data_IF_291797347665
#
_entry.id   IF_291797347665
#
_cell.length_a   1.000
_cell.length_b   1.000
_cell.length_c   1.000
_cell.angle_alpha   90.00
_cell.angle_beta   90.00
_cell.angle_gamma   90.00
#
_symmetry.space_group_name_H-M   'P 1'
#
loop_
_entity.id
_entity.type
_entity.pdbx_description
1 polymer ?
#
# COMPACT_ATOMS: atom_id res chain seq x y z
N UNK A 1 -2.37 5.29 -13.29
CA UNK A 1 -3.56 6.27 -13.83
C UNK A 1 -4.72 5.13 -14.39
N UNK A 2 -5.95 5.05 -14.53
CA UNK A 2 -6.76 3.73 -14.47
C UNK A 2 -7.13 4.58 -16.12
N UNK A 3 -6.91 2.96 -16.92
CA UNK A 3 -7.00 3.11 -18.01
C UNK A 3 -8.60 2.93 -17.92
N UNK A 4 -9.62 3.76 -17.65
CA UNK A 4 -10.74 3.30 -17.94
C UNK A 4 -11.26 3.24 -18.91
N UNK A 5 -11.08 4.65 -19.88
CA UNK A 5 -11.21 4.74 -21.43
C UNK A 5 -11.60 3.67 -22.25
N UNK A 6 -10.49 2.82 -22.25
CA UNK A 6 -9.88 1.33 -23.12
C UNK A 6 -11.23 0.29 -23.09
N UNK A 7 -12.09 0.47 -21.86
CA UNK A 7 -13.35 -0.29 -20.94
C UNK A 7 -14.70 0.24 -21.24
N UNK A 8 -14.66 1.44 -22.30
CA UNK A 8 -15.84 2.07 -22.35
C UNK A 8 -16.60 3.42 -20.66
N UNK A 9 -15.79 3.01 -19.38
CA UNK A 9 -15.87 3.52 -18.43
C UNK A 9 -15.53 4.61 -18.61
N UNK A 10 -16.22 6.12 -18.95
CA UNK A 10 -16.28 7.15 -18.77
C UNK A 10 -15.78 7.90 -16.92
N UNK A 11 -15.55 8.88 -17.24
CA UNK A 11 -14.96 9.72 -16.12
C UNK A 11 -15.97 9.45 -14.64
N UNK A 12 -17.28 9.28 -15.11
CA UNK A 12 -18.40 9.08 -13.76
C UNK A 12 -18.62 8.23 -12.97
N UNK A 13 -17.72 7.78 -12.82
CA UNK A 13 -17.93 6.55 -11.50
C UNK A 13 -18.43 7.20 -10.40
N UNK A 14 -18.58 8.57 -10.33
CA UNK A 14 -18.31 9.93 -8.72
C UNK A 14 -20.03 10.07 -9.21
N UNK A 15 -20.94 10.04 -9.93
CA UNK A 15 -21.92 10.53 -10.42
C UNK A 15 -23.02 9.39 -9.73
N UNK A 16 -23.38 8.68 -9.94
CA UNK A 16 -24.38 7.50 -9.19
C UNK A 16 -23.96 7.54 -7.66
N UNK A 17 -24.52 7.88 -6.73
CA UNK A 17 -24.45 8.63 -5.42
C UNK A 17 -25.15 6.98 -4.57
N UNK A 18 -24.35 6.29 -5.10
CA UNK A 18 -24.33 4.91 -3.99
C UNK A 18 -23.54 5.11 -2.60
N UNK A 19 -24.16 5.17 -1.93
CA UNK A 19 -23.17 5.02 -0.36
C UNK A 19 -22.71 4.24 -0.11
N UNK A 20 -21.10 4.32 -0.53
CA UNK A 20 -20.06 3.65 -0.03
C UNK A 20 -20.41 3.06 1.28
N UNK A 21 -21.21 3.39 2.26
CA UNK A 21 -21.73 2.94 3.90
C UNK A 21 -21.49 1.52 3.82
N UNK A 22 -21.57 0.57 2.50
CA UNK A 22 -21.96 -0.37 2.32
C UNK A 22 -20.81 -1.86 2.64
N UNK A 23 -19.59 -1.25 1.94
CA UNK A 23 -18.15 -1.60 1.91
C UNK A 23 -17.81 -1.50 3.21
N UNK A 24 -17.40 -0.68 3.88
CA UNK A 24 -16.67 -0.61 5.13
C UNK A 24 -17.22 -1.18 6.29
N UNK A 25 -17.06 -1.86 6.75
CA UNK A 25 -17.28 -2.62 8.01
C UNK A 25 -17.06 -1.86 9.27
N UNK A 26 -18.16 -1.76 10.29
CA UNK A 26 -18.22 -1.40 11.13
C UNK A 26 -17.12 -1.75 12.42
N UNK A 27 -15.79 -2.30 12.13
CA UNK A 27 -14.60 -2.71 12.88
C UNK A 27 -14.11 -2.07 13.88
N UNK A 28 -14.11 -2.49 14.73
CA UNK A 28 -13.47 -1.17 15.61
C UNK A 28 -11.97 -0.95 15.45
N UNK A 29 -11.76 0.05 15.84
CA UNK A 29 -10.33 0.81 15.61
C UNK A 29 -9.84 1.01 16.27
N UNK A 30 -8.31 0.83 16.33
CA UNK A 30 -7.69 1.20 17.67
C UNK A 30 -7.89 2.34 18.58
N UNK A 31 -8.45 3.43 18.09
CA UNK A 31 -8.55 4.93 18.45
C UNK A 31 -9.62 4.84 18.82
N UNK A 32 -10.73 4.26 18.33
CA UNK A 32 -12.33 3.81 19.25
C UNK A 32 -12.43 3.26 20.70
N UNK A 33 -11.26 1.88 20.70
CA UNK A 33 -10.95 1.34 22.18
C UNK A 33 -10.09 2.38 22.99
N UNK A 34 -9.42 3.47 22.18
CA UNK A 34 -8.11 3.60 23.55
C UNK A 34 -9.19 5.22 24.42
N UNK A 35 -10.13 5.61 23.02
CA UNK A 35 -11.01 6.85 23.17
C UNK A 35 -11.93 6.40 23.95
N UNK A 36 -12.27 4.96 24.28
CA UNK A 36 -12.80 4.39 25.53
C UNK A 36 -12.44 4.12 27.00
N UNK A 37 -11.10 4.70 26.72
CA UNK A 37 -10.35 4.09 28.16
C UNK A 37 -9.91 5.49 28.32
N UNK A 38 -9.97 6.88 27.76
CA UNK A 38 -9.31 8.50 28.50
C UNK A 38 -8.40 8.41 27.83
N UNK A 39 -7.59 7.86 26.44
CA UNK A 39 -6.73 7.94 26.11
C UNK A 39 -6.88 9.12 24.63
N UNK A 40 -5.79 10.17 24.79
CA UNK A 40 -6.07 10.76 23.79
C UNK A 40 -5.65 9.99 22.30
N UNK A 41 -6.15 10.50 21.23
CA UNK A 41 -5.53 10.53 20.00
C UNK A 41 -5.42 11.28 19.25
N UNK A 42 -3.88 11.71 18.55
CA UNK A 42 -3.51 12.05 17.72
C UNK A 42 -3.41 11.52 16.53
N UNK A 43 -3.61 11.58 15.24
CA UNK A 43 -3.28 10.75 14.55
C UNK A 43 -3.11 12.12 12.83
N UNK A 44 -1.77 11.70 12.67
CA UNK A 44 -1.01 12.67 11.49
C UNK A 44 -1.03 11.91 10.41
N UNK A 45 -2.04 12.40 9.29
CA UNK A 45 -2.43 11.59 8.02
C UNK A 45 -1.92 11.65 7.14
N UNK A 46 -0.66 12.14 7.04
CA UNK A 46 0.35 12.52 5.75
C UNK A 46 -0.42 12.67 4.25
N UNK A 47 0.03 11.41 3.17
CA UNK A 47 -0.65 10.99 2.29
C UNK A 47 -1.64 10.60 2.32
N UNK A 48 -2.31 10.00 3.56
CA UNK A 48 -3.44 9.50 3.70
C UNK A 48 -4.81 10.26 3.49
N UNK A 49 -4.70 11.46 3.63
CA UNK A 49 -5.10 12.57 3.11
C UNK A 49 -5.27 12.42 1.81
N UNK A 50 -4.68 12.11 0.72
CA UNK A 50 -5.31 11.76 -0.73
C UNK A 50 -6.13 10.85 -0.93
N UNK A 51 -6.25 10.06 0.13
CA UNK A 51 -7.29 8.79 -0.26
C UNK A 51 -8.62 9.16 0.17
N UNK A 52 -10.38 8.92 -0.93
CA UNK A 52 -10.95 9.17 -0.70
C UNK A 52 -11.61 9.34 0.93
N UNK A 53 -13.02 10.38 1.27
CA UNK A 53 -12.91 10.58 2.44
C UNK A 53 -13.29 9.52 3.14
N UNK A 54 -14.60 8.36 3.18
CA UNK A 54 -15.21 7.72 3.89
C UNK A 54 -13.95 6.26 4.19
N UNK A 55 -12.33 6.34 3.40
CA UNK A 55 -11.66 4.98 3.23
C UNK A 55 -10.34 6.21 4.95
N UNK A 56 -10.48 7.27 4.85
CA UNK A 56 -9.64 8.20 5.81
C UNK A 56 -10.75 7.83 6.96
N UNK A 57 -12.06 8.54 6.82
CA UNK A 57 -12.97 8.09 8.11
C UNK A 57 -12.94 7.14 8.83
N UNK A 58 -13.21 5.90 8.20
CA UNK A 58 -13.17 4.66 8.53
C UNK A 58 -11.46 3.90 9.44
N UNK A 59 -10.81 4.90 8.52
CA UNK A 59 -9.26 4.69 8.96
C UNK A 59 -9.49 5.21 10.63
N UNK A 60 -9.52 6.24 10.90
CA UNK A 60 -9.68 7.08 11.50
C UNK A 60 -10.30 7.41 12.57
N UNK A 61 -10.99 6.74 12.59
CA UNK A 61 -12.72 7.20 12.95
C UNK A 61 -12.23 6.28 14.84
N UNK A 62 -12.87 7.58 15.57
CA UNK A 62 -12.41 7.26 17.35
C UNK A 62 -11.27 8.28 17.60
N UNK A 63 -10.54 8.91 16.63
CA UNK A 63 -9.30 9.64 17.20
C UNK A 63 -9.75 10.83 17.45
N UNK A 64 -9.24 11.27 18.74
CA UNK A 64 -9.31 12.59 19.37
C UNK A 64 -9.31 13.95 18.66
N UNK A 65 -7.91 13.87 17.59
CA UNK A 65 -7.42 14.86 16.76
C UNK A 65 -7.05 14.19 15.66
N UNK A 66 -7.77 14.50 14.44
CA UNK A 66 -7.16 14.43 13.21
C UNK A 66 -6.24 15.00 12.48
N UNK A 67 -5.37 15.15 12.18
CA UNK A 67 -4.07 16.23 11.77
C UNK A 67 -3.88 16.11 10.15
N UNK A 68 -4.25 17.32 9.89
CA UNK A 68 -3.81 17.61 8.19
C UNK A 68 -2.46 17.58 8.02
N UNK A 69 -1.61 17.44 6.80
CA UNK A 69 -0.34 17.25 6.37
C UNK A 69 -0.06 18.86 6.12
N UNK A 70 1.32 18.81 6.64
CA UNK A 70 1.70 20.13 6.82
C UNK A 70 2.28 20.89 5.43
N UNK A 71 2.63 19.52 4.29
CA UNK A 71 2.97 19.64 3.04
C UNK A 71 1.62 18.96 2.74
N UNK A 72 1.57 19.35 0.56
CA UNK A 72 0.75 18.44 0.16
C UNK A 72 1.66 17.50 -0.54
N UNK A 73 1.24 15.89 -0.64
CA UNK A 73 1.89 14.93 -0.99
C UNK A 73 2.54 14.96 -2.07
N UNK A 74 2.05 15.28 -3.23
CA UNK A 74 2.26 15.57 -4.63
C UNK A 74 3.70 16.30 -4.58
N UNK A 75 3.99 17.12 -3.69
CA UNK A 75 5.23 18.20 -3.70
C UNK A 75 6.54 16.96 -2.89
N UNK A 76 6.00 16.47 -2.03
CA UNK A 76 7.55 15.82 -0.96
C UNK A 76 7.47 13.89 -1.23
N UNK A 77 6.25 14.30 -2.22
CA UNK A 77 6.92 12.42 -1.74
C UNK A 77 7.68 11.35 -2.97
N UNK A 78 8.91 12.65 -3.65
CA UNK A 78 9.92 12.11 -4.13
C UNK A 78 11.60 12.67 -3.17
N UNK A 79 10.94 13.46 -1.83
CA UNK A 79 11.78 14.29 -0.93
C UNK A 79 12.38 13.10 0.71
N UNK A 80 12.81 12.42 0.48
CA UNK A 80 12.81 11.52 1.69
C UNK A 80 13.55 12.80 2.89
N UNK A 81 14.12 12.62 2.42
CA UNK A 81 14.90 13.74 4.29
C UNK A 81 13.57 15.58 4.05
N UNK A 82 13.45 15.72 3.59
CA UNK A 82 11.95 16.65 3.31
C UNK A 82 10.69 15.82 4.58
N UNK A 83 9.84 14.47 3.72
CA UNK A 83 9.33 13.70 4.45
C UNK A 83 9.62 13.50 6.31
N UNK A 84 11.25 12.77 6.26
CA UNK A 84 11.52 12.41 7.69
C UNK A 84 11.37 13.91 8.62
N UNK A 85 11.87 15.08 8.06
CA UNK A 85 12.32 16.62 9.17
C UNK A 85 10.04 16.67 9.31
N UNK A 86 9.58 16.69 8.53
CA UNK A 86 8.13 17.21 8.61
C UNK A 86 7.78 16.12 9.44
N UNK A 87 7.56 14.97 9.28
CA UNK A 87 7.30 13.53 10.05
C UNK A 87 8.13 14.02 11.82
N UNK A 88 8.81 14.35 11.78
CA UNK A 88 9.83 14.53 13.11
C UNK A 88 9.09 16.16 13.49
N UNK A 89 9.18 17.04 13.31
CA UNK A 89 8.44 18.56 13.37
C UNK A 89 7.04 18.17 14.06
N UNK A 90 6.21 17.44 13.55
CA UNK A 90 4.79 17.19 13.74
C UNK A 90 4.60 16.25 14.82
N UNK A 91 5.31 15.34 15.28
CA UNK A 91 5.30 14.30 15.95
C UNK A 91 5.50 15.55 17.66
N UNK A 92 6.93 15.94 17.23
CA UNK A 92 7.45 16.99 18.16
C UNK A 92 6.37 18.24 19.05
N UNK A 93 5.63 18.66 17.85
CA UNK A 93 4.27 19.34 18.39
C UNK A 93 3.41 19.06 18.81
N UNK A 94 3.01 17.51 18.66
CA UNK A 94 2.17 16.67 19.28
C UNK A 94 2.60 16.17 20.80
N UNK A 95 3.79 16.10 20.98
CA UNK A 95 4.45 16.01 22.32
C UNK A 95 4.17 16.56 23.05
N UNK A 96 4.32 17.75 22.57
CA UNK A 96 4.22 19.68 23.09
C UNK A 96 2.80 19.48 23.82
N UNK A 97 1.79 19.37 23.10
CA UNK A 97 0.64 19.29 23.15
C UNK A 97 -0.55 17.97 23.86
N UNK A 98 0.58 16.85 24.48
CA UNK A 98 -0.18 15.82 25.44
C UNK A 98 0.33 16.08 26.85
N UNK A 99 0.84 17.11 27.31
CA UNK A 99 1.36 16.87 28.86
C UNK A 99 0.20 16.70 29.38
N UNK A 100 0.34 15.85 30.40
CA UNK A 100 -0.92 15.73 31.77
C UNK A 100 -1.97 14.29 31.35
N UNK A 101 -1.47 13.66 29.91
CA UNK A 101 -2.47 12.91 29.75
C UNK A 101 -2.20 11.96 28.76
N UNK A 102 -2.46 10.55 29.34
CA UNK A 102 -2.03 9.35 28.16
C UNK A 102 -3.18 9.86 27.13
N UNK A 103 -1.30 9.41 26.00
CA UNK A 103 -1.70 9.94 24.25
C UNK A 103 -1.01 9.11 23.63
N UNK A 104 -2.12 8.51 22.90
CA UNK A 104 -1.13 7.68 21.05
C UNK A 104 -0.82 9.17 20.36
N UNK A 105 0.38 8.99 19.67
CA UNK A 105 0.45 9.91 18.66
C UNK A 105 0.58 8.76 17.43
N UNK A 106 0.02 8.51 16.49
CA UNK A 106 -0.15 8.13 15.16
C UNK A 106 0.11 8.40 14.08
N UNK A 107 1.14 8.28 13.26
CA UNK A 107 1.41 9.09 11.74
C UNK A 107 2.17 8.21 10.84
N UNK A 108 1.42 8.43 9.45
CA UNK A 108 1.86 7.30 8.32
C UNK A 108 2.91 8.34 7.78
N UNK A 109 3.97 7.38 7.65
CA UNK A 109 5.17 7.86 7.03
C UNK A 109 5.28 7.25 5.64
N UNK A 110 4.52 7.52 4.88
CA UNK A 110 5.37 7.23 3.29
C UNK A 110 6.63 7.71 2.73
N UNK A 111 7.47 6.59 2.77
CA UNK A 111 8.55 6.63 1.76
C UNK A 111 8.66 5.81 0.91
N UNK A 112 7.64 4.92 0.34
CA UNK A 112 7.24 3.60 -0.59
C UNK A 112 7.62 4.25 -2.14
N UNK A 113 7.08 5.57 -2.50
CA UNK A 113 6.79 6.08 -3.72
C UNK A 113 8.50 6.38 -4.06
N UNK A 114 9.21 6.44 -3.07
CA UNK A 114 10.81 6.63 -3.47
C UNK A 114 11.22 5.73 -3.77
N UNK A 115 11.58 4.42 -3.06
CA UNK A 115 11.71 3.04 -2.94
C UNK A 115 11.19 2.61 -4.22
N UNK A 116 9.57 2.83 -4.66
CA UNK A 116 9.49 2.51 -6.00
C UNK A 116 10.70 2.94 -7.25
N UNK A 117 10.59 4.31 -7.27
CA UNK A 117 11.88 4.75 -8.51
C UNK A 117 13.05 4.75 -8.31
N UNK A 118 13.91 4.55 -7.01
CA UNK A 118 15.31 4.40 -6.33
C UNK A 118 15.54 3.55 -5.35
N UNK A 119 14.96 2.72 -4.89
CA UNK A 119 15.17 1.85 -3.92
C UNK A 119 15.67 1.92 -3.07
N UNK A 120 16.33 1.40 -1.87
CA UNK A 120 16.80 1.62 -0.62
C UNK A 120 18.11 2.38 -0.75
N UNK A 121 18.49 3.72 -1.38
CA UNK A 121 19.37 4.56 -1.73
C UNK A 121 19.95 5.30 -0.44
N UNK A 122 20.87 5.96 -0.70
CA UNK A 122 21.46 6.84 0.69
C UNK A 122 20.55 7.70 0.93
N UNK A 123 19.93 8.62 0.49
CA UNK A 123 18.43 9.52 0.55
C UNK A 123 17.51 8.58 1.51
N UNK A 124 17.18 7.38 0.98
CA UNK A 124 16.15 7.10 2.10
C UNK A 124 16.84 6.39 3.19
N UNK A 125 17.86 6.07 3.04
CA UNK A 125 18.74 5.56 4.30
C UNK A 125 19.10 6.87 5.32
N UNK A 126 19.43 8.36 4.78
CA UNK A 126 19.52 8.93 5.90
C UNK A 126 18.32 9.81 6.60
N UNK A 127 16.72 9.46 5.65
CA UNK A 127 15.67 10.04 6.30
C UNK A 127 15.20 9.01 7.27
N UNK A 128 15.45 7.41 7.04
CA UNK A 128 15.22 6.55 8.21
C UNK A 128 16.43 6.62 9.13
N UNK A 129 17.56 7.30 9.44
CA UNK A 129 18.59 7.75 10.18
C UNK A 129 17.96 8.76 11.16
N UNK A 130 17.19 9.79 10.12
CA UNK A 130 17.28 10.95 11.09
C UNK A 130 15.73 10.57 12.03
N UNK A 131 14.71 9.47 10.98
CA UNK A 131 13.86 8.89 12.25
C UNK A 131 14.29 8.37 12.87
N UNK A 132 14.83 7.36 13.17
CA UNK A 132 15.47 6.63 14.12
C UNK A 132 16.22 7.66 15.30
N UNK A 133 17.29 8.46 15.10
CA UNK A 133 17.55 9.34 16.13
C UNK A 133 16.38 10.48 16.64
N UNK A 134 15.16 10.20 15.88
CA UNK A 134 13.91 11.11 16.28
C UNK A 134 13.99 10.29 17.44
N UNK A 135 12.83 8.88 17.18
CA UNK A 135 12.50 8.00 17.64
C UNK A 135 13.26 7.80 19.23
N UNK A 136 14.69 7.44 19.02
CA UNK A 136 15.44 8.07 20.44
C UNK A 136 15.59 8.59 20.73
N UNK A 137 15.60 9.93 20.35
CA UNK A 137 15.28 11.38 21.61
C UNK A 137 13.97 11.05 22.07
N UNK A 138 12.95 10.97 22.15
CA UNK A 138 11.60 10.72 22.04
C UNK A 138 11.11 9.85 23.55
N UNK A 139 11.84 8.77 23.36
CA UNK A 139 12.17 7.46 24.24
C UNK A 139 12.83 7.58 25.20
N UNK A 140 14.15 8.89 24.80
CA UNK A 140 14.96 9.42 26.58
C UNK A 140 14.15 10.30 26.59
N UNK A 141 13.23 11.36 26.66
CA UNK A 141 12.06 11.97 27.01
C UNK A 141 11.02 11.36 27.55
N UNK A 142 10.60 10.12 27.44
CA UNK A 142 9.93 9.02 28.29
C UNK A 142 8.78 8.67 27.68
N UNK A 143 8.30 9.14 26.23
CA UNK A 143 8.09 8.33 25.18
C UNK A 143 8.28 6.73 25.21
N UNK A 144 7.06 5.94 24.79
CA UNK A 144 7.19 4.35 24.09
C UNK A 144 7.33 5.14 22.56
N UNK A 145 7.97 4.36 21.35
CA UNK A 145 8.28 4.52 20.21
C UNK A 145 8.28 2.96 19.43
N UNK A 146 6.85 2.91 18.77
CA UNK A 146 7.01 2.17 17.85
C UNK A 146 7.02 2.39 16.39
N UNK A 147 8.38 2.31 15.76
CA UNK A 147 7.82 2.12 14.18
C UNK A 147 7.94 0.35 13.37
N UNK A 148 6.74 0.65 12.42
CA UNK A 148 6.86 -0.56 11.78
C UNK A 148 6.68 -0.48 10.58
N UNK A 149 6.54 -1.53 9.40
CA UNK A 149 6.22 -1.00 8.01
C UNK A 149 5.45 -1.98 7.82
N UNK A 150 4.57 -1.67 6.98
CA UNK A 150 3.18 -3.01 6.36
C UNK A 150 3.78 -3.74 5.42
N UNK A 151 5.01 -3.44 4.53
CA UNK A 151 5.26 -4.37 3.45
C UNK A 151 7.04 -3.76 3.17
N UNK A 152 7.68 -4.79 2.81
CA UNK A 152 8.98 -4.09 1.86
C UNK A 152 8.68 -3.85 0.21
N UNK A 153 9.88 -3.88 -0.44
CA UNK A 153 10.31 -3.90 -2.26
C UNK A 153 11.34 -4.83 -2.23
N UNK A 154 10.93 -5.56 -3.20
CA UNK A 154 11.92 -5.94 -4.19
C UNK A 154 11.98 -5.22 -5.67
N UNK A 155 13.42 -5.31 -6.07
CA UNK A 155 13.87 -4.65 -7.14
C UNK A 155 13.04 -5.85 -8.52
N UNK A 156 12.17 -5.24 -9.37
CA UNK A 156 10.78 -6.05 -10.56
C UNK A 156 11.74 -5.81 -11.66
N UNK A 157 12.08 -5.66 -12.66
CA UNK A 157 12.09 -6.17 -14.55
C UNK A 157 10.86 -6.71 -14.84
N UNK A 158 10.45 -6.10 -16.34
CA UNK A 158 9.54 -6.40 -16.99
C UNK A 158 9.73 -6.64 -18.67
N UNK A 159 10.16 -7.96 -18.75
CA UNK A 159 10.51 -7.83 -20.30
C UNK A 159 9.41 -7.86 -21.37
N UNK A 160 10.57 -7.36 -22.80
CA UNK A 160 8.88 -6.92 -23.49
C UNK A 160 7.81 -8.18 -23.92
N UNK A 161 8.61 -9.44 -23.41
CA UNK A 161 7.70 -10.36 -24.08
C UNK A 161 6.44 -10.46 -23.07
N UNK A 162 6.73 -10.60 -21.74
CA UNK A 162 5.84 -9.95 -20.36
C UNK A 162 4.78 -8.85 -20.50
N UNK A 163 5.61 -8.09 -20.98
CA UNK A 163 4.48 -6.53 -21.26
C UNK A 163 3.78 -6.39 -22.27
N UNK A 164 4.05 -7.69 -23.67
CA UNK A 164 3.11 -7.30 -24.85
C UNK A 164 2.20 -8.54 -24.66
N UNK A 165 2.48 -9.93 -23.92
CA UNK A 165 1.39 -11.32 -23.06
C UNK A 165 0.44 -9.98 -22.15
N UNK A 166 1.06 -9.44 -21.34
CA UNK A 166 0.41 -8.49 -20.45
C UNK A 166 -0.51 -7.43 -21.02
N UNK A 167 -0.50 -6.92 -22.40
CA UNK A 167 -1.34 -6.14 -22.87
C UNK A 167 -1.98 -6.88 -23.26
N UNK A 168 -1.68 -8.38 -24.00
CA UNK A 168 -2.70 -9.05 -24.87
C UNK A 168 -3.83 -9.70 -24.33
N UNK A 169 -3.56 -10.13 -22.49
CA UNK A 169 -4.46 -10.19 -21.96
C UNK A 169 -5.73 -9.46 -20.95
N UNK A 170 -5.13 -8.28 -20.53
CA UNK A 170 -5.63 -7.23 -20.57
C UNK A 170 -6.27 -6.72 -21.16
N UNK A 171 -6.79 -6.53 -22.46
CA UNK A 171 -7.29 -6.31 -23.91
C UNK A 171 -8.76 -6.29 -23.48
N UNK A 172 -9.69 -5.73 -23.85
CA UNK A 172 -11.40 -5.64 -23.77
C UNK A 172 -11.85 -7.45 -24.44
N UNK A 173 -10.94 -7.94 -25.24
CA UNK A 173 -10.79 -9.06 -25.77
C UNK A 173 -11.18 -10.27 -24.75
N UNK A 174 -10.07 -9.87 -23.83
CA UNK A 174 -9.76 -11.15 -22.64
C UNK A 174 -10.77 -10.93 -21.14
N UNK A 175 -10.67 -9.21 -21.29
CA UNK A 175 -11.16 -8.85 -19.86
C UNK A 175 -12.36 -8.08 -19.93
N UNK A 176 -13.26 -8.25 -18.95
CA UNK A 176 -14.45 -7.19 -19.12
C UNK A 176 -14.04 -5.48 -18.22
N UNK A 177 -12.99 -5.70 -17.57
CA UNK A 177 -12.27 -4.42 -17.33
C UNK A 177 -10.77 -4.51 -17.12
N UNK A 178 -9.93 -3.26 -16.73
CA UNK A 178 -8.73 -3.19 -16.06
C UNK A 178 -7.97 -4.61 -15.14
N UNK A 179 -7.14 -5.09 -15.13
CA UNK A 179 -6.52 -5.47 -14.18
C UNK A 179 -6.77 -5.01 -12.59
N UNK A 180 -7.48 -5.54 -11.66
CA UNK A 180 -7.50 -5.31 -10.19
C UNK A 180 -5.71 -5.85 -9.43
N UNK A 181 -5.63 -5.50 -8.23
CA UNK A 181 -4.62 -5.77 -7.73
C UNK A 181 -3.79 -4.72 -7.56
N UNK A 182 -2.10 -4.56 -6.52
CA UNK A 182 -1.32 -4.05 -6.72
C UNK A 182 -0.15 -4.07 -6.61
N UNK A 183 0.99 -4.32 -7.03
CA UNK A 183 2.04 -4.34 -7.75
C UNK A 183 2.75 -5.49 -8.14
N UNK A 184 3.42 -6.77 -7.41
CA UNK A 184 3.78 -7.91 -7.95
C UNK A 184 2.10 -9.16 -7.40
N UNK A 185 0.65 -8.59 -7.74
CA UNK A 185 0.17 -9.89 -7.55
C UNK A 185 -1.25 -8.95 -8.28
N UNK A 186 -1.77 -9.62 -9.15
CA UNK A 186 -2.59 -9.19 -9.97
C UNK A 186 -3.85 -10.56 -10.16
N UNK A 187 -5.09 -9.42 -10.66
CA UNK A 187 -6.33 -10.86 -10.70
C UNK A 187 -6.73 -9.85 -12.02
N UNK A 188 -7.12 -10.63 -13.29
CA UNK A 188 -8.19 -10.36 -14.39
C UNK A 188 -9.24 -10.59 -14.41
N UNK A 189 -10.44 -10.09 -14.54
CA UNK A 189 -11.74 -10.43 -14.76
C UNK A 189 -12.03 -10.23 -16.01
N UNK A 190 -11.77 -11.49 -16.02
CA UNK A 190 -11.64 -12.41 -17.71
C UNK A 190 -13.20 -12.28 -18.12
N UNK A 191 -13.31 -12.38 -19.56
CA UNK A 191 -14.61 -12.50 -20.44
C UNK A 191 -15.19 -14.30 -20.04
N UNK A 192 -16.35 -13.87 -19.72
CA UNK A 192 -17.17 -16.08 -20.20
C UNK A 192 -16.13 -16.59 -20.87
N UNK A 193 -15.58 -17.61 -20.49
CA UNK A 193 -14.74 -18.88 -21.25
C UNK A 193 -13.20 -18.27 -21.77
N UNK A 194 -12.95 -17.33 -21.23
CA UNK A 194 -11.08 -16.53 -21.78
C UNK A 194 -10.51 -17.22 -20.74
N UNK A 195 -10.74 -17.48 -19.72
CA UNK A 195 -9.80 -17.66 -18.69
C UNK A 195 -8.65 -18.63 -18.60
N UNK A 196 -8.77 -19.69 -19.32
CA UNK A 196 -7.70 -20.93 -19.79
C UNK A 196 -7.10 -20.29 -20.62
N UNK A 197 -7.42 -19.46 -21.71
CA UNK A 197 -7.14 -18.80 -23.06
C UNK A 197 -5.64 -17.72 -22.31
N UNK A 198 -6.51 -17.25 -21.71
CA UNK A 198 -5.95 -15.89 -20.66
C UNK A 198 -4.36 -16.50 -19.96
N UNK A 199 -4.65 -17.69 -19.14
CA UNK A 199 -3.71 -18.22 -18.71
C UNK A 199 -2.72 -19.02 -19.02
N UNK A 200 -2.96 -19.67 -20.46
CA UNK A 200 -2.17 -20.03 -21.58
C UNK A 200 -1.29 -19.14 -21.90
N UNK A 201 -1.51 -17.84 -22.36
CA UNK A 201 -0.97 -16.98 -22.94
C UNK A 201 0.37 -16.51 -21.94
N UNK A 202 -0.23 -16.21 -20.47
CA UNK A 202 0.78 -15.95 -19.66
C UNK A 202 1.49 -17.16 -19.35
N UNK A 203 1.24 -18.24 -19.46
CA UNK A 203 2.00 -19.61 -19.12
C UNK A 203 3.38 -20.00 -20.45
N UNK A 204 2.77 -19.33 -21.27
CA UNK A 204 3.95 -18.94 -22.55
C UNK A 204 4.86 -18.45 -22.89
N UNK A 205 5.35 -17.06 -21.59
CA UNK A 205 6.01 -16.55 -21.53
C UNK A 205 7.30 -16.62 -21.30
N UNK A 206 7.15 -17.81 -20.15
CA UNK A 206 8.29 -18.49 -19.55
C UNK A 206 8.89 -17.50 -18.63
N UNK A 207 8.62 -16.73 -18.23
CA UNK A 207 8.69 -15.34 -17.13
C UNK A 207 9.07 -16.29 -15.93
N UNK A 208 10.26 -16.58 -15.51
CA UNK A 208 10.76 -17.58 -14.25
C UNK A 208 10.07 -16.75 -13.16
N UNK A 209 9.86 -17.34 -12.16
CA UNK A 209 8.81 -17.30 -10.66
C UNK A 209 7.25 -16.33 -10.61
N UNK A 210 6.84 -16.72 -12.47
CA UNK A 210 5.33 -15.82 -12.54
C UNK A 210 4.33 -17.39 -12.85
N UNK A 211 3.65 -17.24 -11.59
CA UNK A 211 2.79 -18.42 -10.92
C UNK A 211 1.10 -17.41 -11.41
N UNK A 212 0.89 -18.39 -12.44
CA UNK A 212 -1.04 -17.76 -13.27
C UNK A 212 -1.52 -19.22 -12.32
N UNK A 213 -2.92 -18.50 -11.88
CA UNK A 213 -3.77 -19.44 -11.46
C UNK A 213 -5.24 -18.66 -11.24
N UNK A 214 -6.09 -19.98 -10.86
CA UNK A 214 -7.33 -19.52 -9.69
C UNK A 214 -6.91 -19.29 -8.66
N UNK A 215 -8.27 -18.76 -7.77
CA UNK A 215 -7.81 -18.53 -6.42
C UNK A 215 -7.84 -19.97 -5.55
N UNK A 216 -8.40 -21.15 -6.09
CA UNK A 216 -8.08 -22.10 -5.70
C UNK A 216 -6.73 -23.10 -6.25
N UNK A 217 -6.54 -22.81 -7.30
CA UNK A 217 -4.96 -23.16 -7.83
C UNK A 217 -3.98 -22.33 -6.44
N UNK A 218 -4.42 -20.98 -6.21
CA UNK A 218 -3.11 -20.63 -5.02
C UNK A 218 -3.19 -21.00 -3.78
N UNK A 219 -4.73 -21.16 -3.35
CA UNK A 219 -4.50 -21.80 -1.86
C UNK A 219 -3.71 -22.48 -1.26
N UNK A 220 -2.90 -23.45 -2.00
CA UNK A 220 -1.94 -23.94 -1.46
C UNK A 220 -0.72 -23.00 -1.79
N UNK A 221 -0.60 -22.52 -2.27
CA UNK A 221 0.57 -21.04 -1.91
C UNK A 221 0.34 -20.06 -1.08
N UNK A 222 -1.02 -19.33 -1.02
CA UNK A 222 -1.19 -18.63 0.11
C UNK A 222 -1.84 -18.97 1.33
N UNK A 223 -2.24 -20.18 1.51
CA UNK A 223 -2.79 -20.58 2.91
C UNK A 223 -3.91 -19.50 2.93
N UNK A 224 -4.41 -19.62 3.97
CA UNK A 224 -5.70 -18.89 3.87
C UNK A 224 -5.66 -17.08 3.91
N UNK A 225 -4.85 -16.71 3.35
CA UNK A 225 -4.39 -15.63 2.45
C UNK A 225 -5.02 -15.48 1.00
N UNK A 226 -5.33 -16.73 0.40
CA UNK A 226 -6.50 -17.23 -0.89
C UNK A 226 -7.63 -16.58 -0.27
N UNK A 227 -8.75 -16.54 0.72
CA UNK A 227 -9.67 -16.55 0.98
C UNK A 227 -10.31 -15.04 1.08
N UNK A 228 -9.60 -14.67 1.38
CA UNK A 228 -9.61 -13.04 0.85
C UNK A 228 -9.47 -12.22 -0.75
N UNK A 229 -8.59 -13.09 -1.11
CA UNK A 229 -9.12 -13.34 -2.81
C UNK A 229 -9.57 -11.72 -3.32
N UNK A 230 -9.91 -12.02 -4.73
CA UNK A 230 -11.27 -11.99 -5.00
C UNK A 230 -11.56 -13.14 -5.74
N UNK A 231 -12.66 -13.66 -6.12
CA UNK A 231 -13.18 -14.19 -7.03
C UNK A 231 -12.96 -14.43 -8.31
N UNK A 232 -12.10 -14.73 -8.68
CA UNK A 232 -11.73 -13.99 -10.26
C UNK A 232 -10.30 -15.39 -10.77
N UNK A 233 -10.81 -15.11 -12.19
CA UNK A 233 -10.67 -16.35 -13.46
C UNK A 233 -9.07 -16.73 -13.45
N UNK A 234 -8.54 -15.63 -13.02
CA UNK A 234 -6.83 -15.94 -13.51
C UNK A 234 -6.25 -14.45 -12.11
N UNK A 235 -5.65 -15.06 -11.28
CA UNK A 235 -4.56 -14.33 -10.50
C UNK A 235 -3.15 -15.03 -11.05
N UNK A 236 -2.37 -13.41 -10.78
CA UNK A 236 -1.17 -13.46 -11.53
C UNK A 236 -0.21 -13.41 -10.13
N UNK A 237 0.58 -13.79 -9.63
CA UNK A 237 1.79 -13.60 -9.02
C UNK A 237 3.36 -14.11 -9.35
N UNK A 238 4.25 -12.82 -8.91
CA UNK A 238 5.64 -12.85 -9.03
C UNK A 238 6.37 -13.47 -8.14
N UNK A 239 7.09 -15.08 -8.14
CA UNK A 239 8.06 -15.22 -6.63
C UNK A 239 9.43 -14.66 -7.09
N UNK A 240 9.46 -14.37 -8.12
CA UNK A 240 10.99 -13.74 -8.21
C UNK A 240 10.68 -11.89 -9.40
N UNK A 241 11.99 -11.67 -9.91
CA UNK A 241 12.23 -10.41 -10.32
C UNK A 241 11.44 -10.08 -11.26
N UNK A 242 10.69 -11.05 -12.08
CA UNK A 242 10.32 -10.81 -13.43
C UNK A 242 8.82 -10.55 -13.40
N UNK A 243 7.77 -9.47 -14.11
CA UNK A 243 6.55 -9.02 -13.44
C UNK A 243 5.94 -7.91 -14.08
N UNK A 244 4.63 -8.43 -14.63
CA UNK A 244 4.50 -6.81 -15.76
C UNK A 244 4.07 -5.00 -14.56
N UNK A 245 4.70 -4.53 -14.78
CA UNK A 245 5.15 -3.15 -13.89
C UNK A 245 3.46 -2.47 -14.68
N UNK A 246 2.50 -1.65 -13.34
CA UNK A 246 1.97 -0.85 -13.85
C UNK A 246 2.29 0.38 -14.72
N UNK A 247 3.62 1.35 -13.84
CA UNK A 247 4.10 2.43 -14.17
C UNK A 247 5.91 1.63 -14.80
N UNK A 248 5.79 1.53 -15.77
CA UNK A 248 7.83 1.36 -16.64
C UNK A 248 8.39 2.35 -15.83
N UNK A 249 8.43 3.41 -15.11
CA UNK A 249 9.58 3.82 -14.95
C UNK A 249 9.82 3.40 -13.06
N UNK A 250 8.86 2.68 -12.73
CA UNK A 250 8.89 1.48 -11.32
C UNK A 250 10.43 0.41 -11.32
N UNK A 251 10.84 0.32 -10.85
CA UNK A 251 12.22 -0.35 -10.25
C UNK A 251 12.41 -1.51 -9.05
N UNK A 252 11.46 -0.98 -8.19
CA UNK A 252 11.30 -1.55 -7.10
C UNK A 252 9.55 -1.52 -7.34
N UNK A 253 8.63 -2.79 -6.50
CA UNK A 253 7.61 -3.15 -6.15
C UNK A 253 7.56 -4.02 -5.35
N UNK A 254 6.26 -3.82 -4.70
CA UNK A 254 6.07 -5.19 -3.52
C UNK A 254 4.82 -5.86 -3.91
N UNK A 255 3.84 -6.57 -2.87
CA UNK A 255 2.71 -7.27 -2.97
C UNK A 255 2.78 -8.67 -3.22
N UNK A 256 3.93 -9.32 -3.43
CA UNK A 256 4.36 -10.80 -3.74
C UNK A 256 4.52 -11.26 -2.28
N UNK A 257 4.81 -12.17 -2.55
CA UNK A 257 5.34 -13.49 -1.24
C UNK A 257 7.10 -13.58 -0.45
N UNK A 258 7.64 -12.76 -1.31
CA UNK A 258 9.23 -12.73 -1.45
C UNK A 258 9.28 -12.40 0.00
N UNK A 259 10.91 -12.72 0.76
CA UNK A 259 11.10 -12.46 2.30
C UNK A 259 11.76 -10.63 2.00
N UNK A 260 12.01 -10.47 1.01
CA UNK A 260 12.04 -8.97 0.65
C UNK A 260 10.79 -8.09 0.93
N UNK A 261 9.59 -8.61 0.71
CA UNK A 261 8.17 -8.13 0.56
C UNK A 261 7.95 -8.15 1.85
N UNK A 262 7.51 -9.69 2.80
CA UNK A 262 7.31 -9.59 3.85
C UNK A 262 7.65 -9.65 5.26
N UNK A 263 9.07 -9.73 5.28
CA UNK A 263 9.63 -9.43 6.06
C UNK A 263 10.21 -8.21 6.84
N UNK A 264 9.08 -7.20 7.12
CA UNK A 264 9.31 -5.65 7.62
C UNK A 264 9.91 -6.04 9.02
N UNK A 265 10.12 -4.14 9.10
CA UNK A 265 10.86 -4.12 10.41
C UNK A 265 9.80 -3.74 11.46
N UNK A 266 9.90 -4.07 12.75
CA UNK A 266 9.61 -3.78 13.47
C UNK A 266 10.60 -3.27 14.97
N UNK A 267 10.68 -1.71 15.38
CA UNK A 267 11.96 -1.31 16.15
C UNK A 267 11.08 -0.67 17.12
N UNK A 268 11.27 -1.03 18.37
CA UNK A 268 10.68 -0.50 19.47
C UNK A 268 12.11 0.63 19.65
N UNK A 269 11.67 1.29 20.69
CA UNK A 269 12.21 2.54 21.27
C UNK A 269 11.69 3.08 22.84
N UNK A 270 12.26 2.06 23.72
CA UNK A 270 11.85 2.58 25.08
C UNK A 270 12.95 3.37 26.00
N UNK A 271 13.35 3.87 27.14
CA UNK A 271 13.91 3.97 28.20
C UNK A 271 14.65 2.93 28.41
#
# INVERSE_FOLDING_TARGET
MFRGRHYGFDDDWQRDGVPTTHILGPWPTIFARLSGRGVVSRVHLGDISTMPGAWTDALVRGATHVIQPRYRWSVIRDAPALIASTTIAEVDDSLRRSVGRPTLIWIHVNLDEHVHYSGYDSSFRTALQSISRAARRWADAGSEVLLHSDHGQTRTTCSNRLAQAWAQVESPVFCESPAGGAGRVRWLYTRPGAAAEVRAILADVDAPGLIVGSRDDLIGILGPVAEVLPDSDAIVLATEREFPLVDRVYRFEHGSLTKSEMVVPLALWHR
#
